data_IF_189344746975
#
_entry.id   IF_189344746975
#
_cell.length_a   1.000
_cell.length_b   1.000
_cell.length_c   1.000
_cell.angle_alpha   90.00
_cell.angle_beta   90.00
_cell.angle_gamma   90.00
#
_symmetry.space_group_name_H-M   'P 1'
#
loop_
_entity.id
_entity.type
_entity.pdbx_description
1 polymer ?
#
# COMPACT_ATOMS: atom_id res chain seq x y z
N UNK A 1 -10.81 18.37 -2.78
CA UNK A 1 -10.11 17.15 -2.85
C UNK A 1 -10.58 16.11 -2.28
N UNK A 2 -11.21 15.20 -3.15
CA UNK A 2 -11.62 13.85 -3.17
C UNK A 2 -10.93 13.13 -3.63
N UNK A 3 -10.26 11.67 -2.77
CA UNK A 3 -9.29 10.98 -3.29
C UNK A 3 -10.50 10.36 -4.27
N UNK A 4 -11.28 9.92 -5.02
CA UNK A 4 -12.08 9.77 -5.96
C UNK A 4 -11.21 9.39 -7.23
N UNK A 5 -11.39 8.29 -7.72
CA UNK A 5 -10.67 7.90 -8.86
C UNK A 5 -10.13 9.64 -9.98
N UNK A 6 -8.72 9.17 -9.65
CA UNK A 6 -8.02 10.68 -11.22
C UNK A 6 -8.18 10.19 -12.08
N UNK A 7 -9.15 9.91 -12.70
CA UNK A 7 -9.49 9.63 -14.33
C UNK A 7 -10.09 10.86 -15.22
N UNK A 8 -10.16 10.55 -15.89
CA UNK A 8 -10.76 11.74 -17.30
C UNK A 8 -12.44 11.56 -16.85
N UNK A 9 -13.33 12.06 -17.30
CA UNK A 9 -14.71 12.16 -17.03
C UNK A 9 -15.41 11.33 -18.01
N UNK A 10 -15.00 10.86 -19.11
CA UNK A 10 -14.76 9.41 -19.56
C UNK A 10 -14.05 8.67 -19.46
N UNK A 11 -13.79 7.10 -19.26
CA UNK A 11 -12.83 6.51 -19.18
C UNK A 11 -12.14 6.17 -20.74
N UNK A 12 -10.89 6.18 -20.88
CA UNK A 12 -10.64 6.02 -21.84
C UNK A 12 -10.49 4.57 -22.57
N UNK A 13 -11.03 4.26 -23.84
CA UNK A 13 -11.58 3.38 -24.93
C UNK A 13 -10.38 2.06 -24.37
N UNK A 14 -9.58 2.48 -24.02
CA UNK A 14 -7.92 1.67 -23.95
C UNK A 14 -7.98 1.82 -22.05
N UNK A 15 -8.24 0.59 -21.36
CA UNK A 15 -7.78 0.76 -20.33
C UNK A 15 -6.28 -0.39 -19.87
N UNK A 16 -5.22 -0.10 -19.07
CA UNK A 16 -3.93 -0.94 -19.13
C UNK A 16 -3.27 -0.78 -18.13
N UNK A 17 -2.78 -1.21 -17.53
CA UNK A 17 -1.50 -0.81 -16.82
C UNK A 17 -0.69 -0.08 -16.28
N UNK A 18 -0.49 1.18 -17.77
CA UNK A 18 0.06 2.04 -17.09
C UNK A 18 -0.87 3.63 -16.80
N UNK A 19 -1.99 3.38 -16.80
CA UNK A 19 -3.66 4.44 -15.89
C UNK A 19 -3.23 3.97 -14.47
N UNK A 20 -2.43 3.39 -14.04
CA UNK A 20 -2.51 3.22 -12.25
C UNK A 20 -1.36 4.05 -12.26
N UNK A 21 -2.06 5.15 -11.33
CA UNK A 21 -1.25 6.43 -10.67
C UNK A 21 -0.42 6.15 -9.46
N UNK A 22 -0.08 4.91 -8.86
CA UNK A 22 0.33 4.56 -7.84
C UNK A 22 1.61 4.45 -7.62
N UNK A 23 2.33 3.65 -8.92
CA UNK A 23 4.08 4.07 -9.65
C UNK A 23 4.08 4.93 -9.26
N UNK A 24 3.91 5.51 -10.49
CA UNK A 24 4.24 7.14 -10.27
C UNK A 24 4.95 7.83 -9.49
N UNK A 25 2.94 8.05 -8.61
CA UNK A 25 3.65 8.98 -7.57
C UNK A 25 4.36 8.30 -6.66
N UNK A 26 4.13 6.51 -6.07
CA UNK A 26 5.77 6.35 -5.20
C UNK A 26 6.93 6.81 -5.59
N UNK A 27 6.94 6.07 -7.28
CA UNK A 27 8.52 6.67 -7.88
C UNK A 27 8.87 8.22 -7.72
N UNK A 28 8.18 8.93 -7.50
CA UNK A 28 8.16 10.57 -7.60
C UNK A 28 8.43 10.60 -6.14
N UNK A 29 7.86 10.24 -5.29
CA UNK A 29 8.18 10.51 -3.49
C UNK A 29 9.34 10.11 -3.06
N UNK A 30 9.86 8.64 -3.49
CA UNK A 30 11.20 8.23 -3.42
C UNK A 30 12.35 8.94 -4.54
N UNK A 31 11.85 9.37 -5.32
CA UNK A 31 13.05 10.19 -6.27
C UNK A 31 13.71 11.62 -5.20
N UNK A 32 12.21 11.97 -4.72
CA UNK A 32 12.18 13.53 -3.98
C UNK A 32 12.81 13.23 -2.70
N UNK A 33 12.47 12.33 -1.99
CA UNK A 33 13.31 11.38 -0.41
C UNK A 33 14.76 11.38 -0.99
N UNK A 34 14.67 10.85 -1.90
CA UNK A 34 16.32 10.30 -2.45
C UNK A 34 16.80 9.31 -1.70
N UNK A 35 15.57 8.14 -1.56
CA UNK A 35 15.53 6.56 -0.78
C UNK A 35 14.77 5.85 -1.73
N UNK A 36 15.40 4.62 -1.37
CA UNK A 36 15.13 3.52 -2.00
C UNK A 36 13.93 2.96 -1.30
N UNK A 37 13.35 1.98 -1.56
CA UNK A 37 11.65 0.77 -1.27
C UNK A 37 12.58 -0.14 -0.17
N UNK A 38 13.70 -0.19 -0.28
CA UNK A 38 14.57 -0.73 1.09
C UNK A 38 15.34 -0.18 2.03
N UNK A 39 14.62 1.37 1.97
CA UNK A 39 15.43 2.32 3.15
C UNK A 39 13.92 2.35 4.11
N UNK A 40 12.73 2.15 3.35
CA UNK A 40 11.45 2.36 4.16
C UNK A 40 11.02 0.99 4.87
N UNK A 41 11.14 1.09 6.72
CA UNK A 41 10.73 0.21 7.76
C UNK A 41 9.61 -0.45 7.93
N UNK A 42 8.39 0.50 7.40
CA UNK A 42 7.29 0.42 7.33
C UNK A 42 6.25 1.27 6.46
N UNK A 43 5.14 0.43 5.95
CA UNK A 43 4.40 0.87 5.15
C UNK A 43 2.82 0.91 5.05
N UNK A 44 2.24 2.18 5.00
CA UNK A 44 0.56 2.58 5.33
C UNK A 44 0.04 2.39 4.36
N UNK A 45 -0.45 1.31 3.44
CA UNK A 45 -1.22 0.97 2.10
C UNK A 45 -2.41 1.67 2.20
N UNK A 46 -3.21 2.09 0.70
CA UNK A 46 -4.39 1.68 1.42
C UNK A 46 -5.03 0.50 0.89
N UNK A 47 -5.96 0.32 1.60
CA UNK A 47 -6.61 -1.11 1.24
C UNK A 47 -7.78 -1.42 1.16
N UNK A 48 -8.97 -0.72 0.62
CA UNK A 48 -10.04 -0.59 0.37
C UNK A 48 -10.89 -1.93 0.14
N UNK A 49 -10.00 -2.49 -0.62
CA UNK A 49 -10.05 -3.94 -0.93
C UNK A 49 -8.75 -5.05 -1.26
N UNK A 50 -8.77 -5.97 -0.81
CA UNK A 50 -7.69 -6.58 -1.29
C UNK A 50 -6.59 -6.20 -2.67
N UNK A 51 -7.44 -6.35 -3.76
CA UNK A 51 -6.72 -6.11 -5.30
C UNK A 51 -6.46 -4.53 -4.76
N UNK A 52 -6.89 -3.43 -3.97
CA UNK A 52 -6.00 -2.07 -3.95
C UNK A 52 -4.31 -2.66 -2.92
N UNK A 53 -4.77 -3.91 -1.99
CA UNK A 53 -3.56 -3.64 -1.34
C UNK A 53 -2.31 -4.51 -2.40
N UNK A 54 -2.81 -5.52 -3.32
CA UNK A 54 -1.91 -6.16 -3.82
C UNK A 54 -1.17 -5.19 -4.85
N UNK A 55 -2.09 -3.92 -5.49
CA UNK A 55 -1.44 -3.13 -6.31
C UNK A 55 -0.33 -2.54 -5.64
N UNK A 56 -0.47 -1.83 -4.38
CA UNK A 56 0.08 -1.20 -3.76
C UNK A 56 1.13 -1.63 -3.24
N UNK A 57 1.36 -3.20 -2.80
CA UNK A 57 2.30 -3.86 -3.17
C UNK A 57 3.54 -3.50 -3.74
N UNK A 58 3.20 -4.01 -5.18
CA UNK A 58 3.44 -3.60 -6.34
C UNK A 58 3.88 -2.34 -6.66
N UNK A 59 3.21 -1.20 -6.38
CA UNK A 59 3.95 0.07 -6.97
C UNK A 59 4.93 0.87 -6.01
N UNK A 60 4.81 0.23 -4.27
CA UNK A 60 5.91 0.83 -3.74
C UNK A 60 7.10 0.05 -3.52
N UNK A 61 7.48 -1.29 -4.65
CA UNK A 61 8.36 -2.12 -4.61
C UNK A 61 8.42 -3.23 -3.43
N UNK A 62 8.06 -3.75 -2.95
CA UNK A 62 7.95 -4.32 -2.03
C UNK A 62 7.50 -5.97 -3.11
N UNK A 63 7.27 -6.18 -4.30
CA UNK A 63 6.96 -7.05 -5.01
C UNK A 63 7.30 -6.45 -6.68
N UNK A 64 7.64 -7.37 -7.45
CA UNK A 64 7.51 -7.10 -8.88
C UNK A 64 6.29 -7.22 -9.10
N UNK A 65 5.97 -6.39 -10.72
CA UNK A 65 4.32 -5.59 -10.94
C UNK A 65 4.26 -7.70 -11.22
N UNK A 66 2.57 -7.80 -10.61
CA UNK A 66 2.24 -8.89 -10.85
C UNK A 66 2.32 -9.94 -9.86
N UNK A 67 3.44 -10.17 -9.05
CA UNK A 67 3.94 -10.35 -7.92
C UNK A 67 3.28 -10.23 -6.54
N UNK A 68 2.76 -9.15 -6.87
CA UNK A 68 2.01 -9.32 -5.25
C UNK A 68 0.95 -10.18 -4.64
N UNK A 69 0.45 -11.20 -5.35
CA UNK A 69 -0.37 -12.28 -4.98
C UNK A 69 0.70 -13.42 -4.40
N UNK A 70 1.80 -13.67 -4.75
CA UNK A 70 2.73 -14.68 -4.40
C UNK A 70 3.63 -13.73 -3.29
N UNK A 71 3.37 -12.37 -3.11
CA UNK A 71 4.09 -11.81 -2.05
C UNK A 71 3.02 -12.01 -0.50
N UNK A 72 2.26 -11.64 -1.01
CA UNK A 72 1.16 -11.88 0.28
C UNK A 72 1.12 -13.34 0.50
N UNK A 73 1.11 -14.38 -0.24
CA UNK A 73 1.05 -15.84 0.07
C UNK A 73 2.35 -15.92 1.38
N UNK A 74 3.45 -15.62 0.31
CA UNK A 74 4.90 -15.96 1.64
C UNK A 74 4.84 -15.35 2.55
N UNK A 75 3.28 -14.09 2.91
CA UNK A 75 3.66 -13.38 3.54
C UNK A 75 3.29 -14.09 4.65
N UNK A 76 1.80 -14.59 4.58
CA UNK A 76 0.96 -15.33 4.94
C UNK A 76 1.40 -16.62 5.58
N UNK A 77 2.53 -17.89 4.90
CA UNK A 77 3.26 -18.51 5.58
C UNK A 77 3.95 -18.10 6.45
N UNK A 78 4.75 -17.25 6.31
CA UNK A 78 5.95 -16.33 7.53
C UNK A 78 4.96 -16.32 8.58
N UNK A 79 3.38 -16.00 8.86
CA UNK A 79 2.71 -14.91 9.78
C UNK A 79 1.08 -16.09 10.07
N UNK A 80 1.54 -17.30 9.85
CA UNK A 80 0.87 -18.72 10.02
C UNK A 80 1.20 -18.93 11.95
N UNK A 81 2.23 -18.88 12.31
CA UNK A 81 2.63 -18.32 13.77
C UNK A 81 1.71 -17.20 14.44
N UNK A 82 0.95 -17.40 15.22
CA UNK A 82 0.50 -16.21 16.51
C UNK A 82 1.47 -15.33 16.70
N UNK A 83 2.65 -15.51 16.67
CA UNK A 83 3.81 -15.00 17.16
C UNK A 83 5.17 -14.92 16.35
N UNK A 84 4.36 -14.06 15.22
CA UNK A 84 5.34 -13.37 14.23
C UNK A 84 5.68 -11.51 14.87
N UNK A 85 6.35 -11.52 14.83
CA UNK A 85 6.81 -10.06 15.29
C UNK A 85 6.46 -8.85 13.77
N UNK A 86 5.68 -7.92 14.54
CA UNK A 86 5.38 -6.75 13.44
C UNK A 86 6.04 -6.47 12.26
N UNK A 87 7.81 -6.61 12.65
CA UNK A 87 8.69 -6.45 11.89
C UNK A 87 9.24 -7.36 10.57
N UNK A 88 8.32 -8.65 10.49
CA UNK A 88 8.27 -9.88 9.68
C UNK A 88 6.71 -8.83 8.48
N UNK A 89 5.97 -8.48 9.31
CA UNK A 89 5.18 -8.14 8.03
C UNK A 89 4.92 -6.22 8.24
N UNK A 90 5.93 -5.28 7.98
CA UNK A 90 5.73 -4.19 8.59
C UNK A 90 4.40 -3.49 7.51
N UNK A 91 3.36 -3.74 7.44
CA UNK A 91 2.55 -3.04 6.10
C UNK A 91 1.00 -3.34 7.02
N UNK A 92 0.48 -1.71 7.31
CA UNK A 92 -0.83 -1.49 7.85
C UNK A 92 -0.73 -2.86 9.26
N UNK A 93 -0.21 -2.11 10.32
CA UNK A 93 0.49 -2.96 11.85
C UNK A 93 -0.82 -2.49 12.11
N UNK A 94 -1.35 -1.64 12.24
CA UNK A 94 -2.96 -0.87 13.02
C UNK A 94 -4.21 -1.61 12.62
N UNK A 95 -3.88 -2.65 11.30
CA UNK A 95 -5.20 -3.07 10.15
C UNK A 95 -5.57 -2.98 9.01
N UNK A 96 -5.26 -1.62 8.99
CA UNK A 96 -5.80 -0.85 7.79
C UNK A 96 -7.21 -0.83 7.34
N UNK A 97 -7.82 -0.42 6.17
CA UNK A 97 -9.14 -0.09 5.71
C UNK A 97 -10.14 -1.80 6.53
N UNK A 98 -9.11 -2.91 5.79
CA UNK A 98 -10.04 -4.16 5.72
C UNK A 98 -10.45 -4.53 7.43
N UNK A 99 -9.84 -4.15 8.06
CA UNK A 99 -9.89 -4.73 9.82
C UNK A 99 -9.72 -3.45 10.90
N UNK A 100 -9.38 -2.58 10.60
CA UNK A 100 -9.03 -1.50 11.66
C UNK A 100 -10.32 -0.37 11.50
N UNK A 101 -10.51 0.33 10.40
CA UNK A 101 -12.26 0.99 10.10
C UNK A 101 -11.97 1.80 8.86
N UNK A 102 -12.96 2.18 7.98
CA UNK A 102 -13.04 2.97 7.07
C UNK A 102 -14.00 3.61 6.94
N UNK A 103 -13.99 5.22 7.44
CA UNK A 103 -14.90 6.12 7.85
C UNK A 103 -14.62 6.69 6.30
N UNK A 104 -15.32 6.56 5.23
CA UNK A 104 -15.24 7.01 4.05
C UNK A 104 -14.07 7.96 3.57
N UNK A 105 -13.82 9.23 3.78
CA UNK A 105 -11.98 9.23 3.21
C UNK A 105 -11.49 9.27 4.34
N UNK A 106 -11.56 9.42 5.58
CA UNK A 106 -10.86 9.70 6.88
C UNK A 106 -9.74 8.67 7.27
N UNK A 107 -9.75 7.21 6.24
CA UNK A 107 -8.72 6.15 6.72
C UNK A 107 -7.64 6.07 6.18
N UNK A 108 -7.30 7.28 5.02
CA UNK A 108 -5.83 7.27 4.70
C UNK A 108 -5.05 8.03 5.83
N UNK A 109 -5.62 8.79 6.88
CA UNK A 109 -4.81 9.10 7.91
C UNK A 109 -4.74 8.34 8.96
N UNK A 110 -4.97 7.44 9.02
CA UNK A 110 -4.91 6.71 9.98
C UNK A 110 -3.45 5.76 9.78
N UNK A 111 -3.27 5.53 8.41
CA UNK A 111 -1.99 4.99 7.77
C UNK A 111 -0.60 6.11 8.76
N UNK A 112 -0.89 7.22 8.49
CA UNK A 112 -0.01 8.58 8.92
C UNK A 112 0.20 8.61 10.36
N UNK A 113 -1.41 8.28 11.06
CA UNK A 113 -1.03 8.45 12.18
C UNK A 113 -0.02 6.95 12.63
N UNK A 114 -0.33 5.73 12.53
CA UNK A 114 0.27 4.65 12.60
C UNK A 114 1.78 5.12 12.49
N UNK A 115 2.01 5.58 11.34
CA UNK A 115 3.74 5.84 10.71
C UNK A 115 4.24 6.31 12.11
N UNK A 116 3.40 7.77 12.46
CA UNK A 116 4.45 8.36 13.50
C UNK A 116 4.49 7.81 14.52
N UNK A 117 3.20 6.90 14.65
CA UNK A 117 3.77 6.03 16.29
C UNK A 117 4.89 4.98 16.10
N UNK A 118 5.25 4.16 15.07
CA UNK A 118 6.23 3.38 14.55
C UNK A 118 7.64 3.89 14.29
N UNK A 119 7.56 5.47 14.47
CA UNK A 119 9.08 6.02 14.06
C UNK A 119 9.45 6.69 15.59
N UNK A 120 8.55 6.62 16.64
CA UNK A 120 8.80 7.46 17.61
C UNK A 120 8.88 6.18 19.30
#
# INVERSE_FOLDING_TARGET
>A
GGGEASGPLFPPPVIDESMFSCEEAARSAFSEAQLLPSDIDWFGLYDCYPVCFLRAVEACGLAPKGGGGAWVERMYERTQGLDYSPDEFPVNTHGGLLAFGAPWEVPAMYNIIEACEQVT
#
